data_IF_798886073323
#
_entry.id   IF_798886073323
#
_cell.length_a   1.000
_cell.length_b   1.000
_cell.length_c   1.000
_cell.angle_alpha   90.00
_cell.angle_beta   90.00
_cell.angle_gamma   90.00
#
_symmetry.space_group_name_H-M   'P 1'
#
loop_
_entity.id
_entity.type
_entity.pdbx_description
1 polymer ?
#
# COMPACT_ATOMS: atom_id res chain seq x y z
N UNK A 1 -72.52 53.30 -21.49
CA UNK A 1 -71.26 52.88 -21.99
C UNK A 1 -70.08 52.39 -21.16
N UNK A 2 -70.11 52.14 -20.07
CA UNK A 2 -69.26 51.97 -18.79
C UNK A 2 -69.60 50.32 -19.18
N UNK A 3 -70.65 49.70 -18.75
CA UNK A 3 -70.96 48.26 -18.57
C UNK A 3 -70.78 47.53 -19.59
N UNK A 4 -71.21 47.74 -20.71
CA UNK A 4 -70.99 46.90 -22.13
C UNK A 4 -69.57 46.72 -22.19
N UNK A 5 -68.53 46.96 -21.85
CA UNK A 5 -67.18 47.07 -22.42
C UNK A 5 -66.21 45.89 -21.15
N UNK A 6 -66.70 46.26 -20.61
CA UNK A 6 -66.72 45.45 -19.01
C UNK A 6 -67.17 43.83 -19.58
N UNK A 7 -68.08 43.68 -20.02
CA UNK A 7 -68.72 42.14 -20.14
C UNK A 7 -67.81 41.83 -21.68
N UNK A 8 -67.53 42.66 -22.89
CA UNK A 8 -67.13 41.99 -23.33
C UNK A 8 -65.46 41.49 -23.40
N UNK A 9 -65.00 42.17 -22.01
CA UNK A 9 -63.13 42.11 -21.85
C UNK A 9 -63.42 40.90 -20.90
N UNK A 10 -64.43 40.63 -20.54
CA UNK A 10 -64.46 39.99 -19.44
C UNK A 10 -64.96 38.40 -20.17
N UNK A 11 -65.79 38.38 -21.41
CA UNK A 11 -65.78 37.05 -21.74
C UNK A 11 -64.92 36.63 -22.92
N UNK A 12 -64.26 37.95 -23.44
CA UNK A 12 -62.74 37.80 -24.59
C UNK A 12 -61.32 37.32 -23.11
N UNK A 13 -61.58 37.81 -22.04
CA UNK A 13 -60.45 36.75 -20.99
C UNK A 13 -61.32 35.60 -21.13
N UNK A 14 -62.12 35.15 -20.44
CA UNK A 14 -62.47 33.65 -20.26
C UNK A 14 -62.04 32.89 -21.50
N UNK A 15 -62.40 33.37 -22.76
CA UNK A 15 -62.11 32.27 -24.11
C UNK A 15 -60.86 32.22 -24.11
N UNK A 16 -59.98 33.85 -24.02
CA UNK A 16 -58.63 33.48 -23.68
C UNK A 16 -57.85 32.84 -22.96
N UNK A 17 -58.52 32.09 -21.88
CA UNK A 17 -58.02 31.05 -20.57
C UNK A 17 -58.87 30.20 -20.67
N UNK A 18 -59.71 29.80 -21.73
CA UNK A 18 -59.61 28.29 -22.07
C UNK A 18 -59.27 27.69 -23.37
N UNK A 19 -58.83 28.44 -24.20
CA UNK A 19 -58.01 28.42 -25.46
C UNK A 19 -56.51 28.12 -25.17
N UNK A 20 -55.79 28.73 -23.94
CA UNK A 20 -54.87 28.37 -23.26
C UNK A 20 -54.77 27.10 -22.48
N UNK A 21 -56.01 26.39 -22.44
CA UNK A 21 -55.73 24.89 -21.72
C UNK A 21 -56.24 23.46 -22.70
N UNK A 22 -56.17 24.14 -23.97
CA UNK A 22 -56.62 23.41 -25.53
C UNK A 22 -55.15 23.80 -26.21
N UNK A 23 -53.92 23.64 -25.70
CA UNK A 23 -53.28 23.82 -26.43
C UNK A 23 -53.26 22.38 -26.40
N UNK A 24 -52.61 21.45 -27.58
CA UNK A 24 -51.93 20.00 -27.18
C UNK A 24 -51.16 20.28 -26.30
N UNK A 25 -51.32 19.11 -25.81
CA UNK A 25 -49.83 18.81 -24.79
C UNK A 25 -48.94 18.61 -25.42
N UNK A 26 -47.97 19.28 -26.12
CA UNK A 26 -46.69 19.11 -26.72
C UNK A 26 -45.97 18.36 -25.89
N UNK A 27 -45.88 17.40 -26.57
CA UNK A 27 -45.43 15.98 -25.66
C UNK A 27 -44.54 16.77 -24.89
N UNK A 28 -44.29 16.82 -23.68
CA UNK A 28 -44.21 17.63 -22.27
C UNK A 28 -42.62 16.67 -22.24
N UNK A 29 -41.48 17.13 -22.80
CA UNK A 29 -40.26 16.33 -23.21
C UNK A 29 -40.17 15.98 -21.93
N UNK A 30 -40.22 14.46 -21.55
CA UNK A 30 -39.83 14.18 -20.38
C UNK A 30 -38.29 14.07 -19.77
N UNK A 31 -38.28 14.87 -18.65
CA UNK A 31 -37.02 14.79 -18.48
C UNK A 31 -35.95 13.72 -18.63
N UNK A 32 -35.05 14.16 -18.66
CA UNK A 32 -33.56 12.73 -19.05
C UNK A 32 -33.37 12.31 -17.59
N UNK A 33 -33.38 11.53 -17.34
CA UNK A 33 -32.89 10.69 -15.88
C UNK A 33 -31.75 9.47 -15.80
N UNK A 34 -30.71 9.99 -15.04
CA UNK A 34 -30.21 8.96 -14.84
C UNK A 34 -30.38 7.73 -14.24
N UNK A 35 -30.39 6.17 -14.38
CA UNK A 35 -31.01 5.29 -14.20
C UNK A 35 -30.36 3.90 -14.25
N UNK A 36 -30.58 2.46 -13.67
CA UNK A 36 -29.62 1.50 -13.64
C UNK A 36 -30.72 0.58 -13.92
N UNK A 37 -31.07 -0.22 -15.01
CA UNK A 37 -31.25 -1.49 -15.29
C UNK A 37 -31.33 -2.56 -15.33
N UNK A 38 -31.28 -3.94 -14.18
CA UNK A 38 -31.33 -5.29 -14.31
C UNK A 38 -32.41 -5.74 -14.99
N UNK A 39 -31.91 -6.45 -16.14
CA UNK A 39 -32.85 -7.28 -17.22
C UNK A 39 -33.14 -8.13 -16.39
N UNK A 40 -34.38 -8.36 -17.26
CA UNK A 40 -35.36 -9.83 -16.70
C UNK A 40 -34.76 -10.83 -16.43
N UNK A 41 -34.20 -11.26 -17.05
CA UNK A 41 -33.02 -12.62 -16.79
C UNK A 41 -31.76 -12.33 -16.05
N UNK A 42 -31.84 -11.40 -15.12
CA UNK A 42 -31.28 -10.38 -14.09
C UNK A 42 -29.57 -10.75 -14.50
N UNK A 43 -29.23 -11.13 -16.01
CA UNK A 43 -27.48 -11.12 -16.29
C UNK A 43 -27.34 -10.11 -16.59
N UNK A 44 -27.88 -8.95 -16.89
CA UNK A 44 -27.34 -7.48 -17.02
C UNK A 44 -27.99 -6.46 -16.59
N UNK A 45 -26.98 -5.39 -16.42
CA UNK A 45 -26.71 -4.30 -15.61
C UNK A 45 -26.77 -3.49 -16.48
N UNK A 46 -27.55 -2.53 -17.13
CA UNK A 46 -27.18 -1.43 -18.03
C UNK A 46 -27.98 0.24 -17.38
N UNK A 47 -26.85 1.04 -17.63
CA UNK A 47 -27.09 2.23 -17.10
C UNK A 47 -27.28 3.42 -18.10
N UNK A 48 -28.26 3.89 -18.28
CA UNK A 48 -29.16 5.28 -19.12
C UNK A 48 -28.85 6.42 -18.83
N UNK A 49 -28.79 7.40 -19.83
CA UNK A 49 -29.06 8.23 -19.16
C UNK A 49 -30.44 9.26 -20.30
N UNK A 50 -31.29 9.07 -20.11
CA UNK A 50 -32.65 9.07 -21.45
C UNK A 50 -33.74 9.97 -20.81
N UNK A 51 -35.11 9.40 -21.24
CA UNK A 51 -36.39 9.68 -20.71
C UNK A 51 -37.18 8.72 -20.81
N UNK A 52 -36.34 7.39 -21.10
CA UNK A 52 -37.07 6.17 -21.48
C UNK A 52 -37.06 5.04 -20.15
N UNK A 53 -37.35 5.70 -18.45
CA UNK A 53 -37.12 4.91 -17.67
C UNK A 53 -38.73 4.37 -17.25
N UNK A 54 -39.27 5.18 -17.60
CA UNK A 54 -41.00 4.20 -17.48
C UNK A 54 -41.24 3.00 -18.50
N UNK A 55 -40.69 2.81 -19.47
CA UNK A 55 -40.97 1.90 -20.69
C UNK A 55 -39.78 0.86 -20.78
N UNK A 56 -38.86 0.96 -19.53
CA UNK A 56 -37.93 -0.46 -19.07
C UNK A 56 -38.64 -1.71 -18.46
N UNK A 57 -38.11 -2.78 -18.68
CA UNK A 57 -38.48 -3.58 -18.76
C UNK A 57 -37.39 -4.28 -17.39
N UNK A 58 -37.50 -5.00 -15.94
CA UNK A 58 -36.71 -5.35 -15.32
C UNK A 58 -36.94 -5.13 -13.84
N UNK A 59 -35.49 -4.40 -12.92
CA UNK A 59 -35.45 -3.91 -12.11
C UNK A 59 -35.17 -2.72 -12.27
N UNK A 60 -36.00 -1.51 -11.77
CA UNK A 60 -35.22 -0.23 -12.27
C UNK A 60 -34.81 0.41 -11.12
N UNK A 61 -33.81 1.15 -11.02
CA UNK A 61 -33.41 1.86 -9.59
C UNK A 61 -32.81 3.43 -10.63
N UNK A 62 -33.12 4.64 -9.61
CA UNK A 62 -32.22 5.87 -10.28
C UNK A 62 -30.70 5.72 -10.05
N UNK A 63 -29.99 6.41 -10.75
CA UNK A 63 -28.59 6.42 -10.36
C UNK A 63 -28.27 6.79 -8.72
N UNK A 64 -28.85 7.58 -7.89
CA UNK A 64 -28.66 7.95 -6.44
C UNK A 64 -29.22 7.30 -5.76
N UNK A 65 -29.65 6.24 -6.26
CA UNK A 65 -30.96 5.38 -5.34
C UNK A 65 -29.57 4.41 -4.74
N UNK A 66 -29.82 4.70 -3.06
CA UNK A 66 -29.28 3.63 -2.40
C UNK A 66 -29.66 2.49 -1.15
N UNK A 67 -28.92 1.66 -0.35
CA UNK A 67 -29.44 0.72 0.18
C UNK A 67 -28.08 1.08 1.36
N UNK A 68 -28.43 0.55 2.77
CA UNK A 68 -27.61 0.78 3.86
C UNK A 68 -27.30 -0.47 4.40
N UNK A 69 -26.10 -0.74 4.75
CA UNK A 69 -25.42 -2.21 5.73
C UNK A 69 -24.44 -1.86 6.63
N UNK A 70 -24.69 -2.29 8.11
CA UNK A 70 -24.02 -1.09 8.81
C UNK A 70 -22.43 -0.46 8.88
N UNK A 71 -23.68 0.67 8.64
CA UNK A 71 -23.31 2.00 8.86
C UNK A 71 -23.06 2.65 7.45
N UNK A 72 -22.74 1.19 6.49
CA UNK A 72 -22.29 1.98 4.75
C UNK A 72 -23.41 2.32 4.20
N UNK A 73 -23.07 2.96 2.92
CA UNK A 73 -24.16 3.05 1.88
C UNK A 73 -23.35 2.57 0.59
N UNK A 74 -24.57 2.14 0.10
CA UNK A 74 -24.11 1.19 -1.29
C UNK A 74 -25.16 1.88 -2.54
N UNK A 75 -24.92 1.90 -4.03
CA UNK A 75 -25.59 1.47 -4.49
C UNK A 75 -27.12 0.58 -4.32
N UNK A 76 -28.12 1.14 -4.93
CA UNK A 76 -29.19 0.11 -4.43
C UNK A 76 -29.12 -1.20 -5.45
N UNK A 77 -28.78 -1.08 -6.95
CA UNK A 77 -28.16 -2.04 -7.67
C UNK A 77 -26.76 -2.82 -7.40
N UNK A 78 -26.35 -2.77 -5.91
CA UNK A 78 -24.62 -3.32 -6.07
C UNK A 78 -24.70 -4.21 -5.28
N UNK A 79 -23.80 -5.12 -4.97
CA UNK A 79 -23.71 -5.86 -3.73
C UNK A 79 -23.66 -5.28 -2.31
N UNK A 80 -22.96 -5.83 -1.46
CA UNK A 80 -23.13 -5.31 -0.12
C UNK A 80 -22.13 -6.43 0.79
N UNK A 81 -20.96 -6.34 2.10
CA UNK A 81 -20.73 -7.55 2.77
C UNK A 81 -20.97 -8.70 2.85
N UNK A 82 -22.68 -8.81 3.32
CA UNK A 82 -23.21 -9.84 3.50
C UNK A 82 -23.73 -10.62 2.90
N UNK A 83 -24.47 -9.15 1.42
CA UNK A 83 -25.15 -9.60 0.58
C UNK A 83 -24.54 -9.41 -1.07
N UNK A 84 -23.60 -10.27 -1.86
CA UNK A 84 -22.83 -9.89 -2.80
C UNK A 84 -24.00 -9.93 -4.14
N UNK A 85 -23.83 -9.23 -4.97
CA UNK A 85 -24.32 -9.16 -6.11
C UNK A 85 -23.65 -10.68 -7.25
N UNK A 86 -24.66 -11.62 -7.67
CA UNK A 86 -23.83 -12.98 -8.10
C UNK A 86 -24.98 -13.20 -9.09
N UNK A 87 -25.56 -12.90 -9.87
CA UNK A 87 -26.76 -12.59 -10.61
C UNK A 87 -26.17 -12.48 -12.05
N UNK A 88 -25.92 -10.96 -11.95
CA UNK A 88 -25.10 -9.83 -13.17
C UNK A 88 -23.72 -10.42 -13.53
N UNK A 89 -23.83 -10.88 -15.11
CA UNK A 89 -22.81 -11.35 -15.70
C UNK A 89 -21.97 -10.20 -16.63
N UNK A 90 -22.51 -9.03 -17.15
CA UNK A 90 -22.56 -8.20 -17.87
C UNK A 90 -22.89 -7.00 -17.72
N UNK A 91 -21.82 -5.53 -17.41
CA UNK A 91 -22.62 -4.42 -17.12
C UNK A 91 -22.26 -3.50 -18.64
N UNK A 92 -23.54 -2.87 -18.98
CA UNK A 92 -23.58 -2.25 -19.98
C UNK A 92 -23.79 -0.58 -19.88
N UNK A 93 -22.76 0.15 -20.14
CA UNK A 93 -22.87 1.60 -20.42
C UNK A 93 -23.52 2.20 -21.60
N UNK A 94 -24.70 2.23 -21.77
CA UNK A 94 -25.52 2.68 -22.99
C UNK A 94 -24.83 3.80 -23.62
N UNK A 95 -25.14 4.42 -25.08
CA UNK A 95 -24.69 5.64 -25.18
C UNK A 95 -25.40 6.84 -25.12
N UNK A 96 -26.52 6.76 -24.34
CA UNK A 96 -27.32 7.78 -23.54
C UNK A 96 -26.67 8.46 -22.93
N UNK A 97 -25.81 7.61 -21.92
CA UNK A 97 -24.85 7.98 -20.91
C UNK A 97 -23.82 8.42 -20.86
N UNK A 98 -23.46 8.76 -21.78
CA UNK A 98 -22.51 9.72 -22.91
C UNK A 98 -22.45 11.08 -21.74
N UNK A 99 -23.37 11.77 -21.78
CA UNK A 99 -23.68 13.00 -21.17
C UNK A 99 -24.04 13.30 -19.90
N UNK A 100 -23.89 11.91 -19.10
CA UNK A 100 -24.56 12.11 -17.69
C UNK A 100 -22.91 12.43 -16.74
N UNK A 101 -22.42 13.31 -15.83
CA UNK A 101 -21.66 13.63 -15.23
C UNK A 101 -22.22 13.33 -14.01
N UNK A 102 -21.69 11.57 -13.37
CA UNK A 102 -21.48 11.37 -11.70
C UNK A 102 -20.76 12.25 -10.94
N UNK A 103 -20.75 12.31 -9.93
CA UNK A 103 -20.20 13.41 -8.97
C UNK A 103 -19.47 12.04 -8.21
N UNK A 104 -19.63 11.02 -7.76
CA UNK A 104 -19.29 9.64 -7.29
C UNK A 104 -19.37 8.42 -8.00
N UNK A 105 -18.16 7.51 -8.56
CA UNK A 105 -18.70 6.27 -8.42
C UNK A 105 -18.60 4.97 -7.48
N UNK A 106 -17.78 5.60 -6.50
CA UNK A 106 -18.33 4.59 -5.04
C UNK A 106 -19.29 3.77 -4.86
N UNK A 107 -18.74 2.51 -4.58
CA UNK A 107 -19.19 1.27 -4.67
C UNK A 107 -20.32 0.67 -5.86
N UNK A 108 -20.25 1.50 -7.25
CA UNK A 108 -21.03 1.19 -8.44
C UNK A 108 -21.15 -0.46 -8.74
N UNK A 109 -19.82 -0.97 -8.70
CA UNK A 109 -20.09 -2.48 -8.66
C UNK A 109 -18.60 -3.22 -7.59
N UNK A 110 -19.54 -2.85 -6.46
CA UNK A 110 -18.92 -3.47 -5.53
C UNK A 110 -19.49 -5.13 -5.13
N UNK A 111 -18.67 -5.98 -4.94
CA UNK A 111 -19.15 -7.23 -4.67
C UNK A 111 -19.89 -7.97 -6.00
N UNK A 112 -19.65 -7.37 -7.09
CA UNK A 112 -20.39 -8.22 -8.01
C UNK A 112 -19.04 -9.54 -8.39
N UNK A 113 -19.51 -10.28 -8.04
CA UNK A 113 -18.72 -12.03 -8.08
C UNK A 113 -18.71 -12.24 -9.50
N UNK A 114 -19.89 -11.82 -9.92
CA UNK A 114 -19.85 -12.87 -11.31
C UNK A 114 -19.81 -12.07 -12.80
N UNK A 115 -19.88 -10.68 -12.41
CA UNK A 115 -19.58 -9.53 -13.69
C UNK A 115 -17.67 -10.52 -14.16
N UNK A 116 -18.16 -10.37 -15.18
CA UNK A 116 -16.95 -10.88 -15.92
C UNK A 116 -16.95 -9.88 -17.24
N UNK A 117 -17.76 -8.75 -17.94
CA UNK A 117 -17.04 -7.79 -18.35
C UNK A 117 -18.20 -6.52 -18.45
N UNK A 118 -17.56 -5.36 -18.66
CA UNK A 118 -18.13 -3.92 -19.16
C UNK A 118 -18.28 -3.63 -20.71
N UNK A 119 -19.59 -3.46 -21.07
CA UNK A 119 -19.25 -3.28 -22.33
C UNK A 119 -19.92 -1.32 -22.58
N UNK A 120 -19.36 -0.90 -23.57
CA UNK A 120 -19.72 0.91 -23.69
C UNK A 120 -18.96 1.65 -22.65
N UNK A 121 -17.90 1.46 -21.52
CA UNK A 121 -17.62 1.99 -20.42
C UNK A 121 -16.86 3.26 -20.87
N UNK A 122 -16.43 3.57 -22.13
CA UNK A 122 -16.23 4.65 -22.89
C UNK A 122 -17.33 5.90 -22.76
N UNK A 123 -18.80 5.45 -22.30
CA UNK A 123 -19.79 6.13 -22.21
C UNK A 123 -19.71 6.61 -20.79
N UNK A 124 -18.75 5.97 -19.26
CA UNK A 124 -18.87 6.44 -18.47
C UNK A 124 -18.11 8.00 -18.42
N UNK A 125 -18.50 9.34 -18.17
CA UNK A 125 -17.72 10.59 -17.63
C UNK A 125 -17.49 10.61 -16.49
N UNK A 126 -16.36 10.58 -16.09
CA UNK A 126 -15.72 10.88 -14.96
C UNK A 126 -15.42 12.29 -14.39
N UNK A 127 -15.15 13.12 -15.15
CA UNK A 127 -14.78 14.63 -15.18
C UNK A 127 -15.23 14.80 -14.23
N UNK A 128 -15.75 15.02 -13.29
CA UNK A 128 -16.41 15.39 -12.40
C UNK A 128 -16.55 14.36 -11.10
N UNK A 129 -15.85 13.34 -11.40
CA UNK A 129 -15.72 12.69 -10.37
C UNK A 129 -14.92 12.90 -9.38
N UNK A 130 -15.24 12.89 -8.01
CA UNK A 130 -14.43 13.12 -6.79
C UNK A 130 -14.07 12.15 -6.33
N UNK A 131 -14.63 11.07 -6.09
CA UNK A 131 -14.33 9.84 -5.35
C UNK A 131 -14.89 8.29 -6.42
N UNK A 132 -13.47 7.60 -6.11
CA UNK A 132 -13.66 6.15 -7.06
C UNK A 132 -13.23 5.03 -6.02
N UNK A 133 -13.75 5.49 -4.91
CA UNK A 133 -13.16 4.40 -3.46
C UNK A 133 -14.43 3.17 -3.38
N UNK A 134 -13.68 1.76 -3.74
CA UNK A 134 -14.12 0.82 -4.48
C UNK A 134 -15.18 0.39 -5.24
N UNK A 135 -14.82 1.06 -6.41
CA UNK A 135 -15.31 1.06 -7.71
C UNK A 135 -15.64 -0.64 -7.99
N UNK A 136 -14.84 -1.29 -8.68
CA UNK A 136 -15.03 -2.44 -8.63
C UNK A 136 -14.50 -3.74 -7.63
N UNK A 137 -14.52 -3.12 -6.25
CA UNK A 137 -14.00 -4.11 -5.25
C UNK A 137 -14.89 -5.18 -5.49
N UNK A 138 -14.12 -6.64 -5.03
CA UNK A 138 -14.22 -7.91 -5.30
C UNK A 138 -15.15 -8.57 -6.38
N UNK A 139 -15.05 -7.44 -7.89
CA UNK A 139 -15.29 -7.99 -9.44
C UNK A 139 -14.33 -9.41 -9.37
N UNK A 140 -14.49 -10.41 -9.37
CA UNK A 140 -13.67 -11.80 -9.25
C UNK A 140 -13.58 -12.73 -10.61
N UNK A 141 -14.54 -11.69 -11.07
CA UNK A 141 -14.27 -12.96 -12.46
C UNK A 141 -14.24 -11.81 -13.46
N UNK A 142 -13.87 -10.42 -13.27
CA UNK A 142 -13.27 -9.51 -14.03
C UNK A 142 -12.02 -9.92 -15.00
N UNK A 143 -12.01 -10.20 -15.84
CA UNK A 143 -10.48 -10.27 -16.33
C UNK A 143 -9.54 -9.22 -17.29
N UNK A 144 -10.46 -8.25 -17.50
CA UNK A 144 -10.22 -6.96 -18.19
C UNK A 144 -11.16 -5.98 -18.57
N UNK A 145 -10.48 -4.52 -18.38
CA UNK A 145 -11.14 -3.56 -17.93
C UNK A 145 -10.78 -2.44 -18.95
N UNK A 146 -11.08 -1.89 -19.64
CA UNK A 146 -10.93 -0.50 -20.21
C UNK A 146 -11.42 0.92 -19.72
N UNK A 147 -10.13 1.53 -19.22
CA UNK A 147 -10.48 2.90 -18.64
C UNK A 147 -9.65 3.80 -19.23
N UNK A 148 -9.42 3.68 -20.69
CA UNK A 148 -8.33 4.88 -21.39
C UNK A 148 -9.66 6.13 -21.50
N UNK A 149 -10.71 6.33 -21.61
CA UNK A 149 -11.81 6.82 -21.04
C UNK A 149 -11.58 7.92 -20.03
N UNK A 150 -11.37 7.22 -19.11
CA UNK A 150 -11.38 7.84 -17.30
C UNK A 150 -10.43 9.15 -17.34
N UNK A 151 -11.39 9.92 -16.45
CA UNK A 151 -10.28 11.63 -16.29
C UNK A 151 -10.77 11.54 -14.74
N UNK A 152 -9.43 11.64 -13.98
CA UNK A 152 -9.22 11.53 -12.82
C UNK A 152 -8.64 12.58 -12.10
N UNK A 153 -8.76 13.79 -12.80
CA UNK A 153 -7.77 14.72 -12.41
C UNK A 153 -8.67 15.37 -10.84
N UNK A 154 -9.98 15.41 -10.81
CA UNK A 154 -10.80 15.30 -9.61
C UNK A 154 -10.65 14.84 -8.27
N UNK A 155 -10.18 13.34 -8.54
CA UNK A 155 -10.33 12.00 -7.66
C UNK A 155 -9.15 12.62 -6.51
N UNK A 156 -10.34 12.45 -5.11
CA UNK A 156 -9.57 12.91 -3.91
C UNK A 156 -9.24 10.99 -3.61
N UNK A 157 -10.39 10.16 -3.41
CA UNK A 157 -10.19 8.81 -2.97
C UNK A 157 -9.85 7.57 -3.87
N UNK A 158 -9.11 7.03 -3.98
CA UNK A 158 -8.86 5.39 -4.91
C UNK A 158 -8.85 4.17 -4.20
N UNK A 159 -9.02 4.76 -2.59
CA UNK A 159 -9.01 3.19 -2.05
C UNK A 159 -9.51 2.19 -1.93
N UNK A 160 -9.23 0.77 -1.97
CA UNK A 160 -9.89 -0.43 -2.24
C UNK A 160 -10.54 -0.53 -3.63
N UNK A 161 -9.79 0.35 -4.56
CA UNK A 161 -10.68 0.87 -6.17
C UNK A 161 -11.23 -0.92 -7.44
N UNK A 162 -10.28 -1.77 -7.06
CA UNK A 162 -9.97 -2.90 -7.18
C UNK A 162 -9.35 -3.90 -6.40
N UNK A 163 -10.02 -4.07 -5.35
CA UNK A 163 -9.35 -4.55 -4.51
C UNK A 163 -10.37 -5.96 -4.68
N UNK A 164 -9.83 -7.15 -4.86
CA UNK A 164 -10.26 -8.26 -4.76
C UNK A 164 -10.42 -8.66 -6.14
N UNK A 165 -10.02 -8.13 -7.46
CA UNK A 165 -10.23 -8.20 -8.68
C UNK A 165 -8.99 -9.42 -9.11
N UNK A 166 -9.40 -10.44 -8.26
CA UNK A 166 -8.33 -12.01 -8.85
C UNK A 166 -8.33 -12.24 -10.08
N UNK A 167 -8.86 -11.94 -10.91
CA UNK A 167 -8.87 -13.07 -12.26
C UNK A 167 -8.48 -11.69 -13.42
N UNK A 168 -7.94 -10.43 -12.48
CA UNK A 168 -7.74 -9.24 -13.70
C UNK A 168 -6.32 -9.43 -14.06
N UNK A 169 -6.16 -9.63 -15.17
CA UNK A 169 -4.72 -10.23 -15.97
C UNK A 169 -3.63 -9.09 -16.31
N UNK A 170 -4.08 -7.67 -16.43
CA UNK A 170 -3.56 -6.14 -16.67
C UNK A 170 -4.48 -5.41 -16.14
N UNK A 171 -4.02 -3.81 -16.30
CA UNK A 171 -4.94 -3.01 -15.95
C UNK A 171 -3.87 -1.71 -17.02
N UNK A 172 -3.96 -0.81 -17.58
CA UNK A 172 -4.03 0.02 -18.49
C UNK A 172 -4.07 1.48 -17.58
N UNK A 173 -3.54 2.29 -16.56
CA UNK A 173 -3.78 3.45 -16.12
C UNK A 173 -3.10 4.30 -16.65
N UNK A 174 -2.42 4.48 -17.70
CA UNK A 174 -1.77 5.61 -17.83
C UNK A 174 -1.97 6.93 -18.69
N UNK A 175 -3.64 7.16 -18.40
CA UNK A 175 -4.10 8.23 -18.68
C UNK A 175 -4.53 8.62 -16.90
N UNK A 176 -4.12 8.36 -15.74
CA UNK A 176 -4.89 8.71 -14.42
C UNK A 176 -3.63 9.52 -13.96
N UNK A 177 -4.68 10.39 -13.55
CA UNK A 177 -3.89 11.53 -12.99
C UNK A 177 -4.48 11.82 -11.78
N UNK A 178 -3.53 11.27 -10.39
CA UNK A 178 -3.36 11.35 -8.60
C UNK A 178 -2.72 12.63 -8.23
N UNK A 179 -2.64 13.59 -8.51
CA UNK A 179 -2.15 14.88 -7.99
C UNK A 179 -2.80 15.01 -6.69
N UNK A 180 -4.39 15.01 -6.92
CA UNK A 180 -5.27 15.16 -5.60
C UNK A 180 -5.81 14.32 -4.90
N UNK A 181 -5.00 13.01 -5.08
CA UNK A 181 -5.51 11.67 -3.96
C UNK A 181 -5.27 11.62 -3.31
N UNK A 182 -5.43 11.46 -1.99
CA UNK A 182 -5.55 11.87 -0.85
C UNK A 182 -5.18 9.96 -0.01
N UNK A 183 -6.19 9.38 -0.64
CA UNK A 183 -6.16 7.79 0.06
C UNK A 183 -5.90 6.72 -1.14
N UNK A 184 -5.25 6.17 -1.23
CA UNK A 184 -5.20 4.85 -2.03
C UNK A 184 -4.82 3.37 -1.05
N UNK A 185 -4.77 3.42 -0.34
CA UNK A 185 -5.14 2.12 0.56
C UNK A 185 -5.79 0.62 0.30
N UNK A 186 -5.33 -0.50 0.41
CA UNK A 186 -5.74 -1.41 -0.12
C UNK A 186 -6.18 -1.38 -1.83
N UNK A 187 -5.61 -0.44 -2.51
CA UNK A 187 -6.17 0.36 -4.22
C UNK A 187 -5.87 -1.10 -4.83
N UNK A 188 -5.06 -2.19 -4.76
CA UNK A 188 -4.92 -3.65 -5.87
C UNK A 188 -4.59 -4.64 -5.28
N UNK A 189 -5.27 -4.29 -3.86
CA UNK A 189 -4.93 -5.50 -2.41
C UNK A 189 -5.97 -7.12 -2.87
N UNK A 190 -5.28 -8.39 -3.63
CA UNK A 190 -6.26 -9.61 -3.47
C UNK A 190 -6.00 -9.20 -5.54
N UNK A 191 -5.25 -8.66 -5.91
CA UNK A 191 -5.52 -8.87 -7.69
C UNK A 191 -4.17 -9.98 -8.24
N UNK A 192 -4.57 -10.67 -7.77
CA UNK A 192 -3.68 -12.22 -7.66
C UNK A 192 -3.18 -12.63 -9.43
N UNK A 193 -3.85 -12.36 -10.20
CA UNK A 193 -3.53 -12.62 -11.49
C UNK A 193 -2.66 -11.42 -12.80
N UNK A 194 -2.65 -10.05 -12.24
CA UNK A 194 -1.94 -9.03 -12.34
C UNK A 194 0.05 -9.60 -12.30
N UNK A 195 0.02 -9.58 -13.35
CA UNK A 195 1.55 -10.08 -13.95
C UNK A 195 2.28 -8.95 -13.81
N UNK A 196 2.23 -7.52 -14.35
CA UNK A 196 2.75 -6.19 -14.19
C UNK A 196 1.92 -5.21 -14.36
N UNK A 197 2.31 -4.60 -13.20
CA UNK A 197 1.55 -2.88 -13.06
C UNK A 197 2.32 -1.69 -13.08
N UNK A 198 2.36 -0.84 -14.55
CA UNK A 198 2.97 0.51 -14.63
C UNK A 198 2.38 1.81 -13.40
N UNK A 199 2.98 2.18 -12.76
CA UNK A 199 2.17 3.59 -11.93
C UNK A 199 3.37 4.54 -12.31
N UNK A 200 3.99 4.41 -13.27
CA UNK A 200 5.31 5.57 -13.44
C UNK A 200 4.31 7.19 -13.57
N UNK A 201 2.99 7.20 -13.86
CA UNK A 201 2.43 8.63 -13.92
C UNK A 201 1.61 8.87 -12.73
N UNK A 202 1.88 7.99 -11.38
CA UNK A 202 1.04 8.67 -10.43
C UNK A 202 2.01 9.32 -9.37
N UNK A 203 1.71 10.25 -8.49
CA UNK A 203 1.72 11.09 -7.85
C UNK A 203 1.30 11.15 -6.56
N UNK A 204 1.97 10.51 -5.67
CA UNK A 204 1.87 9.90 -3.93
C UNK A 204 2.03 11.26 -3.11
N UNK A 205 2.34 12.42 -3.51
CA UNK A 205 2.84 13.69 -2.57
C UNK A 205 1.84 13.50 -1.58
N UNK A 206 0.43 13.22 -1.87
CA UNK A 206 -0.78 13.82 -0.56
C UNK A 206 -1.31 12.77 -0.24
N UNK A 207 -0.95 11.65 -0.15
CA UNK A 207 -0.92 10.26 0.14
C UNK A 207 -0.61 10.22 1.76
N UNK A 208 -1.34 9.62 2.86
CA UNK A 208 -0.62 9.21 3.92
C UNK A 208 -0.85 7.93 4.63
N UNK A 209 -1.67 6.96 3.73
CA UNK A 209 -2.32 5.36 3.59
C UNK A 209 -2.06 4.74 2.52
N UNK A 210 -0.60 4.25 2.10
CA UNK A 210 -0.31 3.38 1.30
C UNK A 210 -0.20 1.89 2.08
N UNK A 211 -0.90 1.07 3.06
CA UNK A 211 -1.47 -0.31 3.90
C UNK A 211 -2.11 -0.67 2.84
N UNK A 212 -1.13 -2.46 2.64
CA UNK A 212 -1.81 -3.15 1.64
C UNK A 212 -1.79 -2.89 0.19
N UNK A 213 -1.66 -1.55 0.07
CA UNK A 213 -1.67 -1.25 -1.31
C UNK A 213 -1.64 -2.22 -2.68
N UNK A 214 -0.72 -3.52 -2.77
CA UNK A 214 -0.34 -4.45 -3.40
C UNK A 214 -0.57 -5.80 -2.96
N UNK A 215 -1.02 -5.86 -1.48
CA UNK A 215 -0.97 -7.14 -0.61
C UNK A 215 -1.63 -7.83 -1.71
N UNK A 216 -1.15 -9.35 -1.76
CA UNK A 216 -1.88 -10.60 -2.30
C UNK A 216 -1.76 -10.23 -3.68
N UNK A 217 -1.61 -9.86 -4.14
CA UNK A 217 -0.96 -9.47 -6.02
C UNK A 217 0.04 -11.06 -6.27
N UNK A 218 -0.06 -11.93 -6.25
CA UNK A 218 1.05 -13.39 -5.93
C UNK A 218 1.59 -13.43 -7.58
N UNK A 219 0.96 -13.15 -8.70
CA UNK A 219 1.79 -13.00 -9.61
C UNK A 219 2.29 -12.14 -10.00
N UNK A 220 2.60 -11.16 -9.45
CA UNK A 220 3.38 -9.55 -10.14
C UNK A 220 4.63 -10.00 -10.00
N UNK A 221 5.08 -10.03 -11.04
CA UNK A 221 6.46 -9.62 -11.09
C UNK A 221 7.28 -8.33 -11.73
N UNK A 222 6.30 -7.36 -12.07
CA UNK A 222 7.14 -6.12 -12.83
C UNK A 222 6.02 -4.87 -12.08
N UNK A 223 6.31 -4.11 -10.92
CA UNK A 223 6.20 -3.00 -10.28
C UNK A 223 6.89 -2.08 -10.83
N UNK A 224 6.03 -0.97 -11.48
CA UNK A 224 6.96 0.64 -11.85
C UNK A 224 6.33 1.68 -10.71
N UNK A 225 7.21 1.64 -9.78
CA UNK A 225 6.89 2.78 -8.85
C UNK A 225 7.62 3.97 -9.13
N UNK A 226 8.35 4.49 -9.60
CA UNK A 226 9.24 5.54 -10.02
C UNK A 226 9.11 6.85 -9.77
N UNK A 227 8.18 7.16 -9.57
CA UNK A 227 7.30 8.74 -9.29
C UNK A 227 6.63 8.26 -8.18
N UNK A 228 7.19 7.25 -7.24
CA UNK A 228 6.01 7.28 -5.82
C UNK A 228 7.08 8.31 -4.70
N UNK A 229 6.15 9.68 -4.09
CA UNK A 229 6.93 10.27 -3.20
C UNK A 229 6.08 10.05 -2.13
N UNK A 230 6.95 9.66 -1.26
CA UNK A 230 6.30 8.82 -0.17
C UNK A 230 6.24 9.67 1.31
N UNK A 231 6.92 11.12 1.24
CA UNK A 231 7.06 11.95 2.53
C UNK A 231 6.06 11.80 3.14
N UNK A 232 4.93 12.00 2.81
CA UNK A 232 3.98 12.35 4.03
C UNK A 232 3.23 11.06 4.21
N UNK A 233 3.52 9.62 4.27
CA UNK A 233 3.32 8.34 4.38
C UNK A 233 3.00 7.88 5.67
N UNK A 234 2.29 7.47 6.99
CA UNK A 234 2.79 6.95 7.98
C UNK A 234 2.58 5.64 8.03
N UNK A 235 1.89 5.15 7.42
CA UNK A 235 1.68 3.80 7.09
C UNK A 235 1.41 2.85 5.81
N UNK A 236 3.09 2.14 6.07
CA UNK A 236 3.15 1.10 4.61
C UNK A 236 3.02 -0.50 5.18
N UNK A 237 1.95 -0.80 6.34
CA UNK A 237 1.67 -2.26 6.57
C UNK A 237 1.29 -2.78 5.50
N UNK A 238 1.99 -3.98 5.64
CA UNK A 238 1.55 -5.23 4.93
C UNK A 238 1.72 -4.74 2.97
N UNK A 239 2.09 -3.27 2.49
CA UNK A 239 1.86 -3.00 0.91
C UNK A 239 2.72 -4.10 -0.17
N UNK A 240 3.61 -4.62 0.45
CA UNK A 240 3.68 -5.64 -0.41
C UNK A 240 3.67 -7.17 -0.18
N UNK A 241 3.15 -7.53 0.93
CA UNK A 241 2.77 -8.44 1.70
C UNK A 241 1.94 -9.68 0.56
N UNK A 242 2.41 -11.03 0.65
CA UNK A 242 2.01 -11.75 -0.41
C UNK A 242 2.25 -11.77 -2.11
N UNK A 243 2.95 -10.90 -2.40
CA UNK A 243 4.31 -10.61 -3.61
C UNK A 243 4.78 -11.73 -3.77
N UNK A 244 4.23 -13.08 -4.11
CA UNK A 244 5.27 -14.13 -4.15
C UNK A 244 5.90 -14.23 -5.34
N UNK A 245 5.63 -13.53 -6.27
CA UNK A 245 6.56 -13.56 -7.39
C UNK A 245 7.54 -12.09 -7.84
N UNK A 246 7.28 -11.46 -6.76
CA UNK A 246 8.53 -10.27 -6.94
C UNK A 246 9.96 -10.85 -7.44
N UNK A 247 10.40 -10.30 -8.09
CA UNK A 247 11.92 -11.05 -8.12
C UNK A 247 12.84 -9.57 -7.98
N UNK A 248 12.63 -8.66 -7.53
CA UNK A 248 13.15 -7.22 -7.52
C UNK A 248 12.30 -6.50 -7.24
N UNK A 249 12.36 -5.55 -6.33
CA UNK A 249 11.59 -4.02 -6.34
C UNK A 249 12.50 -3.04 -5.89
N UNK A 250 12.26 -1.54 -6.92
CA UNK A 250 12.69 -0.56 -6.83
C UNK A 250 11.94 0.31 -5.82
N UNK A 251 12.98 0.83 -4.75
CA UNK A 251 12.24 1.78 -4.00
C UNK A 251 13.21 2.56 -3.50
N UNK A 252 14.22 2.94 -4.59
CA UNK A 252 14.67 3.94 -4.25
C UNK A 252 14.51 5.21 -4.05
N UNK A 253 13.29 5.64 -4.64
CA UNK A 253 12.36 6.91 -4.80
C UNK A 253 11.67 7.18 -3.39
N UNK A 254 11.74 6.23 -2.65
CA UNK A 254 11.00 6.06 -0.95
C UNK A 254 11.40 6.78 0.04
N UNK A 255 10.87 7.47 0.22
CA UNK A 255 10.80 8.71 2.35
C UNK A 255 10.54 8.11 3.18
N UNK A 256 10.52 7.67 4.10
CA UNK A 256 10.08 6.73 5.42
C UNK A 256 10.05 7.67 6.32
N UNK A 257 10.36 8.97 6.39
CA UNK A 257 11.39 9.76 6.93
C UNK A 257 10.25 9.26 8.38
N UNK A 258 8.75 9.64 8.18
CA UNK A 258 7.23 9.91 8.16
C UNK A 258 6.33 8.62 8.77
N UNK A 259 7.07 7.37 8.83
CA UNK A 259 6.19 6.06 8.82
C UNK A 259 6.91 5.38 10.00
N UNK A 260 5.56 5.35 10.13
CA UNK A 260 5.26 4.61 11.93
C UNK A 260 5.15 3.09 12.56
N UNK A 261 4.18 2.46 11.24
CA UNK A 261 3.85 1.22 10.72
C UNK A 261 4.93 0.62 9.20
N UNK A 262 5.30 -0.41 9.67
CA UNK A 262 6.17 -0.85 8.28
C UNK A 262 6.14 -2.92 8.92
N UNK A 263 4.54 -3.07 9.22
CA UNK A 263 4.20 -4.47 10.27
C UNK A 263 4.18 -5.38 8.60
N UNK A 264 4.64 -6.34 8.23
CA UNK A 264 4.30 -7.11 7.55
C UNK A 264 4.84 -6.34 5.78
N UNK A 265 5.92 -5.60 5.61
CA UNK A 265 5.99 -5.03 4.35
C UNK A 265 5.81 -5.71 3.39
N UNK A 266 7.01 -6.50 3.75
CA UNK A 266 7.21 -7.61 2.65
C UNK A 266 7.10 -9.08 2.63
N UNK A 267 6.17 -9.60 3.78
CA UNK A 267 6.24 -10.96 4.42
C UNK A 267 5.67 -11.97 3.07
N UNK A 268 6.42 -12.82 3.30
CA UNK A 268 5.57 -13.58 2.11
C UNK A 268 6.12 -13.30 0.41
N UNK A 269 7.10 -12.37 0.43
CA UNK A 269 7.63 -12.23 -0.83
C UNK A 269 8.67 -12.98 -1.07
N UNK A 270 8.30 -14.46 -1.29
CA UNK A 270 8.86 -15.57 -1.67
C UNK A 270 10.37 -15.33 -2.31
N UNK A 271 10.14 -14.90 -3.54
CA UNK A 271 11.03 -14.50 -4.83
C UNK A 271 11.72 -13.45 -4.86
N UNK A 272 11.72 -12.72 -3.82
CA UNK A 272 12.98 -11.26 -3.82
C UNK A 272 14.04 -11.85 -3.36
N UNK A 273 15.13 -11.80 -4.24
CA UNK A 273 16.54 -12.33 -3.72
C UNK A 273 17.45 -11.07 -2.93
N UNK A 274 17.31 -10.00 -3.25
CA UNK A 274 17.50 -8.75 -3.44
C UNK A 274 16.54 -7.56 -2.77
N UNK A 275 16.87 -6.54 -1.43
CA UNK A 275 16.24 -5.74 -1.78
C UNK A 275 17.17 -4.59 -1.02
N UNK A 276 17.34 -3.34 -1.50
CA UNK A 276 18.01 -2.20 -1.19
C UNK A 276 17.06 -1.01 -0.33
N UNK A 277 17.29 -1.32 0.65
CA UNK A 277 16.66 -0.57 1.93
C UNK A 277 17.61 0.58 2.05
N UNK A 278 18.81 1.18 1.52
CA UNK A 278 19.63 2.14 1.92
C UNK A 278 19.02 3.46 2.19
N UNK A 279 18.33 4.11 1.52
CA UNK A 279 17.37 4.99 1.93
C UNK A 279 16.36 5.09 2.66
N UNK A 280 16.01 3.84 3.49
CA UNK A 280 15.21 4.00 4.56
C UNK A 280 15.47 4.48 6.01
N UNK A 281 14.72 5.20 5.98
CA UNK A 281 14.93 5.89 7.73
C UNK A 281 13.65 5.50 8.86
N UNK A 282 13.93 5.07 9.65
CA UNK A 282 13.27 4.18 10.37
C UNK A 282 13.08 4.63 11.79
N UNK A 283 13.39 5.68 12.11
CA UNK A 283 13.42 6.54 13.43
C UNK A 283 11.87 6.87 13.85
N UNK A 284 11.11 6.94 13.33
CA UNK A 284 9.70 7.08 13.70
C UNK A 284 8.71 5.96 13.52
N UNK A 285 9.51 4.62 13.18
CA UNK A 285 9.05 3.49 13.24
C UNK A 285 8.50 3.13 14.74
N UNK A 286 7.79 2.68 15.00
CA UNK A 286 6.93 1.73 16.18
C UNK A 286 6.92 0.32 16.21
N UNK A 287 6.69 -0.09 15.06
CA UNK A 287 6.03 -1.64 14.65
C UNK A 287 6.71 -2.30 13.14
N UNK A 288 7.75 -3.12 13.34
CA UNK A 288 8.19 -4.04 12.18
C UNK A 288 7.78 -5.12 12.43
N UNK A 289 6.28 -6.20 12.88
CA UNK A 289 6.20 -7.50 13.09
C UNK A 289 5.98 -8.02 12.04
N UNK A 290 6.72 -8.92 11.52
CA UNK A 290 6.58 -9.88 10.12
C UNK A 290 7.49 -9.33 9.44
N UNK A 291 8.15 -7.99 9.13
CA UNK A 291 8.60 -7.13 8.08
C UNK A 291 8.92 -7.95 7.21
N UNK A 292 9.67 -8.79 7.12
CA UNK A 292 10.38 -9.80 5.93
C UNK A 292 10.28 -11.47 6.36
N UNK A 293 9.14 -11.51 7.18
CA UNK A 293 8.69 -13.28 7.24
C UNK A 293 8.46 -14.01 6.02
N UNK A 294 8.84 -14.99 5.92
CA UNK A 294 8.94 -16.08 5.11
C UNK A 294 9.28 -15.49 3.47
N UNK A 295 10.72 -14.43 3.56
CA UNK A 295 11.06 -13.92 2.50
C UNK A 295 12.59 -15.22 2.27
N UNK A 296 11.90 -16.73 1.56
CA UNK A 296 12.75 -17.54 1.62
C UNK A 296 13.83 -17.27 0.02
N UNK A 297 13.71 -16.65 -0.78
CA UNK A 297 14.93 -16.22 -1.20
C UNK A 297 15.86 -14.98 -1.26
N UNK A 298 15.94 -14.08 0.02
CA UNK A 298 16.58 -13.24 0.31
C UNK A 298 17.89 -13.54 0.93
N UNK A 299 18.78 -13.85 0.32
CA UNK A 299 20.54 -14.11 0.56
C UNK A 299 20.92 -13.13 1.59
N UNK A 300 20.94 -11.90 1.53
CA UNK A 300 21.33 -10.62 2.35
C UNK A 300 20.43 -9.51 2.55
N UNK A 301 20.55 -8.64 3.38
CA UNK A 301 20.03 -7.75 3.88
C UNK A 301 20.75 -6.44 4.71
N UNK A 302 20.57 -5.59 4.07
CA UNK A 302 21.51 -4.38 4.43
C UNK A 302 20.36 -3.57 5.04
N UNK A 303 20.48 -3.49 6.92
CA UNK A 303 19.80 -2.95 7.75
C UNK A 303 20.97 -1.78 8.42
N UNK A 304 22.37 -1.43 8.13
CA UNK A 304 23.05 -0.76 8.73
C UNK A 304 22.13 0.83 9.10
N UNK A 305 21.30 1.31 8.08
CA UNK A 305 20.63 2.73 7.82
C UNK A 305 19.16 2.36 9.46
N UNK A 306 18.90 1.59 9.82
CA UNK A 306 17.31 1.54 10.22
C UNK A 306 18.46 1.76 11.97
N UNK A 307 17.20 2.16 12.48
CA UNK A 307 16.83 2.87 14.01
C UNK A 307 16.07 1.84 14.34
N UNK A 308 16.05 1.68 16.18
CA UNK A 308 15.13 0.78 16.47
C UNK A 308 14.40 1.38 17.78
N UNK A 309 15.34 2.64 17.98
CA UNK A 309 14.87 2.61 19.89
C UNK A 309 13.66 3.17 19.62
N UNK A 310 12.76 3.14 19.13
CA UNK A 310 11.30 3.61 19.28
C UNK A 310 10.37 2.43 18.65
N UNK A 311 10.77 1.28 17.87
CA UNK A 311 10.28 0.03 18.38
C UNK A 311 10.01 -0.50 19.26
N UNK A 312 8.45 -0.88 19.36
CA UNK A 312 8.36 -2.04 20.70
C UNK A 312 8.45 -3.39 20.54
N UNK A 313 7.93 -3.83 18.66
CA UNK A 313 7.41 -5.18 18.19
C UNK A 313 8.38 -5.37 17.07
N UNK A 314 9.37 -6.54 17.18
CA UNK A 314 10.08 -7.01 16.46
C UNK A 314 9.30 -8.75 15.97
N UNK A 315 8.59 -9.52 16.62
CA UNK A 315 8.41 -10.71 16.57
C UNK A 315 8.15 -11.12 14.94
N UNK A 316 8.86 -11.92 14.89
CA UNK A 316 8.66 -12.80 13.68
C UNK A 316 9.74 -12.19 12.59
N UNK A 317 10.15 -11.00 12.29
CA UNK A 317 10.44 -10.52 11.69
C UNK A 317 11.67 -10.84 10.74
N UNK A 318 12.09 -11.77 10.84
CA UNK A 318 12.89 -12.75 9.55
C UNK A 318 12.34 -13.92 9.70
N UNK A 319 11.26 -14.20 10.55
CA UNK A 319 11.12 -15.55 10.57
C UNK A 319 10.90 -16.82 9.21
N UNK A 320 11.38 -17.38 8.76
CA UNK A 320 11.02 -18.39 7.86
C UNK A 320 12.09 -17.62 6.46
N UNK A 321 12.96 -17.04 7.07
CA UNK A 321 14.21 -16.58 6.09
C UNK A 321 15.13 -17.52 5.80
N UNK A 322 15.24 -18.17 4.94
CA UNK A 322 15.56 -19.67 4.83
C UNK A 322 16.59 -19.61 4.16
N UNK A 323 17.30 -18.62 3.37
CA UNK A 323 18.29 -18.16 2.31
C UNK A 323 19.23 -17.27 2.87
N UNK A 324 18.52 -16.42 3.89
CA UNK A 324 19.77 -15.28 4.66
C UNK A 324 20.87 -16.06 5.63
N UNK A 325 21.96 -15.67 5.39
CA UNK A 325 23.24 -16.43 5.65
C UNK A 325 24.15 -15.43 6.62
N UNK A 326 24.03 -14.36 6.72
CA UNK A 326 24.63 -13.38 7.67
C UNK A 326 23.45 -12.15 7.91
N UNK A 327 23.50 -11.48 9.21
CA UNK A 327 22.56 -10.56 9.53
C UNK A 327 23.60 -9.65 10.33
N UNK A 328 23.79 -8.18 9.64
CA UNK A 328 24.01 -7.26 11.02
C UNK A 328 23.28 -6.29 11.67
N UNK A 329 22.75 -6.62 12.99
CA UNK A 329 21.96 -5.90 13.57
C UNK A 329 22.72 -5.37 14.89
N UNK A 330 24.41 -4.88 14.51
CA UNK A 330 24.67 -3.78 15.48
C UNK A 330 24.52 -2.43 15.94
N UNK A 331 23.63 -1.83 14.93
CA UNK A 331 23.04 -0.75 15.21
C UNK A 331 21.96 -0.79 15.94
N UNK A 332 21.14 -2.09 16.23
CA UNK A 332 19.47 -2.45 16.86
C UNK A 332 19.64 -2.32 18.17
N UNK A 333 19.15 -1.16 18.44
CA UNK A 333 18.83 -0.62 19.99
C UNK A 333 17.26 -1.32 20.57
N UNK A 334 17.84 -2.06 21.64
CA UNK A 334 16.21 -3.19 22.21
C UNK A 334 15.62 -2.73 23.52
N UNK A 335 16.21 -1.52 23.99
CA UNK A 335 16.17 -1.00 25.28
C UNK A 335 14.57 -0.91 25.82
N UNK A 336 13.94 -0.42 24.63
CA UNK A 336 12.08 -0.22 24.31
C UNK A 336 11.39 -1.94 24.10
N UNK A 337 12.19 -2.63 23.66
CA UNK A 337 11.61 -3.73 22.95
C UNK A 337 10.61 -4.92 23.82
N UNK A 338 9.10 -5.18 23.50
CA UNK A 338 8.13 -5.57 24.36
C UNK A 338 8.73 -6.84 23.94
N UNK A 339 8.77 -7.30 22.46
CA UNK A 339 8.09 -8.87 22.03
C UNK A 339 9.57 -8.73 21.10
N UNK A 340 10.60 -10.00 20.74
CA UNK A 340 11.09 -10.24 19.81
C UNK A 340 10.61 -11.96 19.52
N UNK A 341 9.58 -12.42 19.40
CA UNK A 341 8.89 -13.87 19.70
C UNK A 341 9.28 -14.44 18.14
N UNK A 342 10.05 -15.42 17.89
CA UNK A 342 9.87 -16.30 16.79
C UNK A 342 10.74 -15.32 15.79
N UNK A 343 11.56 -14.27 16.27
CA UNK A 343 12.01 -13.36 15.61
C UNK A 343 13.02 -13.88 14.53
N UNK A 344 13.84 -14.83 14.59
CA UNK A 344 14.50 -15.89 13.73
C UNK A 344 14.30 -16.85 13.36
N UNK A 345 13.12 -17.54 13.57
CA UNK A 345 12.90 -18.78 13.89
C UNK A 345 12.64 -19.27 12.19
N UNK A 346 12.72 -20.54 11.75
CA UNK A 346 12.93 -21.16 10.64
C UNK A 346 14.16 -20.58 9.80
N UNK A 347 14.86 -19.86 10.09
CA UNK A 347 16.43 -19.16 9.61
C UNK A 347 17.54 -20.08 9.10
N UNK A 348 17.12 -21.42 8.74
CA UNK A 348 17.96 -22.52 8.97
C UNK A 348 19.11 -21.90 7.99
N UNK A 349 19.42 -21.12 7.20
CA UNK A 349 20.89 -21.05 6.29
C UNK A 349 21.79 -19.84 7.34
N UNK A 350 21.27 -19.17 8.32
CA UNK A 350 21.88 -18.56 9.04
C UNK A 350 22.74 -19.08 9.73
N UNK A 351 23.98 -18.02 9.39
CA UNK A 351 25.42 -18.65 10.02
C UNK A 351 25.70 -17.64 11.36
N UNK A 352 25.74 -16.52 10.66
CA UNK A 352 26.16 -15.45 12.21
C UNK A 352 24.95 -13.98 11.67
N UNK A 353 25.11 -13.55 13.46
CA UNK A 353 24.23 -12.57 13.54
C UNK A 353 25.24 -11.49 14.02
N UNK A 354 25.69 -10.38 13.62
CA UNK A 354 26.46 -9.46 13.98
C UNK A 354 26.06 -8.55 14.93
N UNK A 355 26.00 -8.29 16.28
CA UNK A 355 25.54 -7.59 17.46
C UNK A 355 26.73 -7.82 18.37
N UNK A 356 26.99 -6.42 19.16
CA UNK A 356 27.89 -6.19 19.89
C UNK A 356 27.01 -6.16 21.37
N UNK A 357 25.78 -6.12 21.71
CA UNK A 357 25.06 -6.32 22.62
C UNK A 357 24.46 -7.20 23.47
N UNK A 358 24.35 -7.53 24.31
CA UNK A 358 23.00 -8.41 24.83
C UNK A 358 21.57 -7.85 24.79
N UNK A 359 20.90 -8.86 24.23
CA UNK A 359 19.44 -8.33 24.07
C UNK A 359 18.70 -8.79 24.96
N UNK A 360 17.73 -8.35 25.90
CA UNK A 360 16.45 -8.40 26.48
C UNK A 360 15.72 -8.19 25.82
N UNK A 361 14.27 -9.03 26.28
CA UNK A 361 12.54 -8.60 26.19
C UNK A 361 11.76 -9.52 26.93
N UNK A 362 10.40 -9.01 27.18
CA UNK A 362 9.52 -9.56 27.81
C UNK A 362 9.11 -11.02 27.30
N UNK A 363 8.74 -10.50 25.61
CA UNK A 363 8.50 -12.32 24.86
C UNK A 363 9.23 -12.27 23.81
N UNK A 364 9.81 -13.98 24.01
CA UNK A 364 10.95 -13.98 23.28
C UNK A 364 10.93 -15.58 22.96
N UNK A 365 9.70 -15.80 22.44
CA UNK A 365 9.28 -17.56 22.83
C UNK A 365 9.82 -17.93 21.07
N UNK A 366 10.83 -19.05 21.64
CA UNK A 366 11.09 -19.90 19.88
C UNK A 366 12.23 -19.10 19.23
N UNK A 367 12.37 -17.55 19.59
CA UNK A 367 13.18 -16.54 18.65
C UNK A 367 14.48 -17.19 17.76
N UNK A 368 15.30 -18.41 18.28
CA UNK A 368 16.24 -18.66 17.37
C UNK A 368 15.68 -19.91 17.26
N UNK A 369 14.57 -20.83 17.27
CA UNK A 369 13.91 -22.10 17.01
C UNK A 369 14.50 -22.48 15.26
N UNK A 370 14.81 -23.57 14.80
CA UNK A 370 15.17 -24.15 14.17
C UNK A 370 16.42 -23.43 13.06
N UNK A 371 17.23 -22.70 13.78
CA UNK A 371 18.62 -21.58 13.42
C UNK A 371 19.45 -22.99 13.64
N UNK A 372 19.75 -23.89 12.97
CA UNK A 372 20.76 -24.81 12.98
C UNK A 372 22.03 -24.54 12.74
N UNK A 373 22.56 -23.92 11.68
CA UNK A 373 23.46 -23.58 11.50
C UNK A 373 24.31 -22.19 12.21
N UNK A 374 23.35 -21.20 12.70
CA UNK A 374 24.19 -20.52 13.78
C UNK A 374 25.68 -21.18 14.47
N UNK A 375 26.34 -19.98 14.68
CA UNK A 375 27.64 -20.08 14.90
C UNK A 375 28.06 -18.55 15.58
N UNK A 376 27.80 -18.26 16.90
CA UNK A 376 28.14 -17.63 17.40
C UNK A 376 29.30 -17.87 17.98
N UNK A 377 28.93 -17.05 19.52
CA UNK A 377 29.87 -16.93 20.49
C UNK A 377 30.03 -18.87 21.24
N UNK A 378 28.53 -19.29 21.12
CA UNK A 378 28.47 -20.60 20.97
C UNK A 378 28.02 -21.40 19.83
N UNK A 379 27.51 -22.88 19.69
CA UNK A 379 27.26 -23.56 18.77
C UNK A 379 25.66 -23.39 19.23
N UNK A 380 24.90 -23.82 17.72
CA UNK A 380 23.57 -23.72 18.20
C UNK A 380 22.98 -25.24 19.40
N UNK A 381 22.31 -24.65 19.74
CA UNK A 381 21.60 -25.72 20.51
C UNK A 381 19.96 -25.79 20.67
N UNK A 382 19.28 -26.93 20.32
CA UNK A 382 17.65 -27.00 20.49
C UNK A 382 17.04 -26.75 21.29
N UNK A 383 17.57 -26.98 22.62
CA UNK A 383 17.47 -26.51 23.62
C UNK A 383 17.60 -25.06 24.36
N UNK A 384 17.96 -24.34 23.66
CA UNK A 384 18.02 -23.09 24.15
C UNK A 384 17.73 -21.93 22.86
N UNK A 385 16.57 -22.02 22.82
CA UNK A 385 15.86 -21.45 21.85
C UNK A 385 15.51 -19.43 22.00
N UNK A 386 15.67 -19.18 22.78
CA UNK A 386 15.00 -17.95 23.68
C UNK A 386 16.26 -17.26 23.56
N UNK A 387 15.65 -15.60 24.17
CA UNK A 387 16.46 -14.50 24.26
C UNK A 387 17.73 -14.70 24.83
N UNK A 388 17.58 -15.55 25.95
CA UNK A 388 19.17 -15.53 26.87
C UNK A 388 20.28 -15.88 26.06
N UNK A 389 19.97 -16.67 24.84
CA UNK A 389 21.09 -16.83 23.61
C UNK A 389 21.31 -15.70 22.46
N UNK A 390 20.66 -14.61 22.73
CA UNK A 390 21.37 -13.18 21.96
C UNK A 390 22.06 -12.55 22.61
N UNK A 391 23.39 -12.98 23.16
CA UNK A 391 24.20 -12.20 23.73
C UNK A 391 26.04 -12.99 22.69
N UNK A 392 26.82 -11.53 22.66
CA UNK A 392 27.91 -11.96 21.99
C UNK A 392 29.06 -12.94 22.71
N UNK A 393 28.89 -13.05 24.28
CA UNK A 393 29.63 -13.44 24.90
C UNK A 393 28.94 -15.25 24.93
N UNK A 394 28.22 -15.65 25.20
CA UNK A 394 27.81 -16.92 25.45
C UNK A 394 26.36 -17.52 24.87
N UNK A 395 26.06 -16.50 23.41
CA UNK A 395 24.74 -17.10 22.78
C UNK A 395 25.41 -17.05 21.40
N UNK A 396 24.54 -17.03 20.49
CA UNK A 396 24.40 -17.18 19.32
C UNK A 396 24.91 -15.87 18.37
N UNK A 397 24.97 -14.16 18.77
CA UNK A 397 25.72 -13.38 18.48
C UNK A 397 26.48 -13.47 18.39
N UNK A 398 27.81 -12.70 17.09
CA UNK A 398 28.88 -12.32 16.89
C UNK A 398 29.28 -10.91 16.85
N UNK A 399 30.46 -10.71 17.71
CA UNK A 399 31.15 -9.39 18.10
C UNK A 399 31.42 -9.08 16.50
N UNK A 400 30.98 -7.76 16.20
CA UNK A 400 31.66 -7.45 15.04
C UNK A 400 32.66 -6.24 15.31
N UNK A 401 33.97 -7.13 15.19
CA UNK A 401 35.05 -6.16 14.86
C UNK A 401 34.74 -5.02 14.72
N UNK A 402 35.30 -3.64 15.11
CA UNK A 402 35.45 -2.11 15.01
C UNK A 402 35.66 -2.30 13.88
N UNK A 403 36.13 -2.32 12.79
CA UNK A 403 36.60 -1.81 11.44
C UNK A 403 37.19 0.09 11.27
N UNK A 404 36.81 0.48 12.38
CA UNK A 404 36.71 1.85 11.85
C UNK A 404 37.66 2.75 13.28
N UNK A 405 37.34 3.83 13.27
CA UNK A 405 37.99 4.73 14.39
C UNK A 405 37.07 5.53 14.85
N UNK A 406 36.79 5.18 16.32
CA UNK A 406 35.28 5.84 17.17
C UNK A 406 35.52 6.44 17.68
N UNK A 407 36.53 7.06 18.66
CA UNK A 407 36.19 8.47 19.37
C UNK A 407 37.35 9.19 18.95
N UNK A 408 37.13 10.60 19.53
CA UNK A 408 38.89 11.42 19.67
C UNK A 408 38.71 11.69 21.30
N UNK A 409 40.06 11.50 21.50
CA UNK A 409 40.66 11.69 23.09
C UNK A 409 41.62 12.56 22.85
N UNK A 410 41.96 12.66 24.30
CA UNK A 410 42.73 13.90 24.63
C UNK A 410 44.38 13.44 25.15
N UNK A 411 45.12 13.99 24.71
CA UNK A 411 46.65 13.66 24.74
C UNK A 411 47.17 12.93 26.40
N UNK A 412 46.30 12.57 26.86
CA UNK A 412 46.30 12.11 28.65
C UNK A 412 46.02 10.74 29.10
N UNK A 413 45.65 9.95 27.96
CA UNK A 413 44.55 8.45 28.59
C UNK A 413 44.97 7.37 27.98
N UNK A 414 46.05 7.70 26.74
CA UNK A 414 46.19 6.34 26.08
C UNK A 414 47.29 5.22 26.03
N UNK A 415 47.32 4.55 26.23
CA UNK A 415 47.96 2.72 25.82
C UNK A 415 48.07 3.05 24.31
N UNK A 416 49.06 3.89 23.47
CA UNK A 416 49.41 3.68 22.16
C UNK A 416 50.04 2.29 21.67
N UNK A 417 49.28 1.71 20.94
CA UNK A 417 50.36 0.74 19.85
C UNK A 417 50.50 1.16 19.65
N UNK A 418 49.96 1.77 18.25
CA UNK A 418 50.50 2.37 17.02
C UNK A 418 49.70 3.70 16.90
N UNK A 419 50.45 4.65 15.62
CA UNK A 419 50.36 5.87 15.70
C UNK A 419 50.23 5.75 13.75
N UNK A 420 49.17 6.65 13.25
CA UNK A 420 49.37 6.32 11.58
C UNK A 420 48.50 8.09 11.52
N UNK A 421 49.06 8.64 10.53
CA UNK A 421 48.52 9.66 9.55
C UNK A 421 47.10 9.77 8.90
N UNK A 422 46.75 10.69 8.82
CA UNK A 422 45.34 11.01 8.45
C UNK A 422 45.15 10.34 6.99
N UNK A 423 46.66 9.83 6.27
CA UNK A 423 46.64 9.46 4.66
C UNK A 423 47.05 7.46 4.92
N UNK A 424 46.64 7.17 6.03
CA UNK A 424 46.89 5.78 7.04
C UNK A 424 48.85 5.27 6.67
N UNK A 425 49.31 6.12 6.97
CA UNK A 425 51.25 5.74 7.15
C UNK A 425 51.62 5.89 8.46
N UNK A 426 52.10 4.78 8.75
CA UNK A 426 52.94 4.97 10.52
C UNK A 426 53.47 5.91 10.84
N UNK A 427 53.44 5.78 11.83
CA UNK A 427 53.99 7.07 12.46
C UNK A 427 55.19 6.73 13.68
N UNK A 428 56.25 7.63 14.04
CA UNK A 428 56.33 7.05 14.97
C UNK A 428 56.16 7.65 16.42
N UNK A 429 55.50 8.99 16.57
CA UNK A 429 55.08 9.47 17.30
C UNK A 429 54.11 10.44 16.53
N UNK A 430 53.28 11.34 18.08
CA UNK A 430 51.86 12.15 17.59
C UNK A 430 52.66 13.47 16.77
N UNK A 431 51.70 13.55 15.53
CA UNK A 431 52.00 14.79 14.74
C UNK A 431 51.11 15.70 15.06
N UNK A 432 51.48 17.30 14.86
CA UNK A 432 50.68 18.45 15.46
C UNK A 432 49.48 18.40 14.22
N UNK A 433 48.18 18.41 14.67
CA UNK A 433 47.05 18.07 13.80
C UNK A 433 46.14 16.97 14.47
N UNK A 434 45.80 16.63 13.56
CA UNK A 434 45.15 15.65 13.63
C UNK A 434 45.82 13.90 13.23
N UNK A 435 45.65 12.68 14.43
CA UNK A 435 46.25 11.57 14.32
C UNK A 435 45.50 10.16 14.21
N UNK A 436 45.76 9.67 13.60
CA UNK A 436 44.79 8.36 13.86
C UNK A 436 45.89 7.17 15.04
N UNK A 437 45.33 6.78 16.34
CA UNK A 437 46.06 5.90 16.80
C UNK A 437 45.47 4.79 16.89
N UNK A 438 45.83 3.52 17.78
CA UNK A 438 45.55 1.91 17.48
C UNK A 438 45.96 2.05 18.89
N UNK A 439 45.00 1.41 19.60
CA UNK A 439 45.35 1.21 21.26
C UNK A 439 45.50 -0.51 21.08
N UNK A 440 45.97 -0.25 23.01
CA UNK A 440 46.36 -1.99 23.17
C UNK A 440 45.14 -2.91 23.17
N UNK A 441 44.11 -2.04 22.98
CA UNK A 441 42.79 -3.28 23.19
C UNK A 441 42.10 -3.28 21.86
N UNK A 442 42.99 -3.26 20.23
CA UNK A 442 42.48 -3.01 19.32
C UNK A 442 41.77 -1.86 18.67
N UNK A 443 41.53 -1.10 19.51
CA UNK A 443 40.66 -0.41 19.04
C UNK A 443 41.10 0.99 18.07
N UNK A 444 40.73 1.40 17.55
CA UNK A 444 41.11 2.88 16.37
C UNK A 444 40.97 4.06 16.82
N UNK A 445 41.90 5.19 17.50
CA UNK A 445 40.81 6.02 17.52
C UNK A 445 41.65 7.38 16.74
N UNK A 446 40.55 9.16 17.12
CA UNK A 446 41.28 10.11 16.28
C UNK A 446 42.19 10.60 17.82
N UNK A 447 42.82 11.49 17.85
CA UNK A 447 43.39 12.62 18.29
C UNK A 447 43.94 13.72 17.89
N UNK A 448 43.77 14.92 18.32
CA UNK A 448 44.43 16.12 18.07
C UNK A 448 45.07 16.61 18.81
N UNK A 449 46.34 16.68 18.62
CA UNK A 449 47.40 17.47 18.89
C UNK A 449 47.68 18.97 18.44
N UNK A 450 47.51 19.74 19.82
CA UNK A 450 47.17 21.02 19.49
C UNK A 450 48.72 21.41 19.05
#
# INVERSE_FOLDING_TARGET
MRKQLLKNLCAAFLAGFMALLLLPQSAQAQEKEAYVVKSSDKKTLTFYYDDQKSSRTGTVWGIEETKKEYGSTYPAWSGTYSAPESEVTTAVFDASFKNYRPQSTENWFFNFKNLEKIEGLTNLNTSEVTTMNSMFRNCQNLTSLNLSNFKTENVKDMSFMFLGCSRLTSLNLSNFKTEKVQNMNDMFYGCQSLTSLDLSNFKAENVKDMSRMFMGCQNLTSLNLSNFKTENVKDMSGMFRDCQSLTSLDLSNFKTENVQDMNSMFRNCQSLTSLDLSNFKTENVKYMIEMFRNCQSLTSLDLSNFKTENVKNMGSMFRDCSSLTSLDLSNFKTENMLDMSAMFRDCNSLQTIYCNNTWTCLYSWGMFENCTNLQGAVSYDGSKIEVSMANPETGYFTKKEITGVTTTTTEGDANIQAIYSTDGKRLNELQRGLNIIRMNNGTMQKILRK
#
